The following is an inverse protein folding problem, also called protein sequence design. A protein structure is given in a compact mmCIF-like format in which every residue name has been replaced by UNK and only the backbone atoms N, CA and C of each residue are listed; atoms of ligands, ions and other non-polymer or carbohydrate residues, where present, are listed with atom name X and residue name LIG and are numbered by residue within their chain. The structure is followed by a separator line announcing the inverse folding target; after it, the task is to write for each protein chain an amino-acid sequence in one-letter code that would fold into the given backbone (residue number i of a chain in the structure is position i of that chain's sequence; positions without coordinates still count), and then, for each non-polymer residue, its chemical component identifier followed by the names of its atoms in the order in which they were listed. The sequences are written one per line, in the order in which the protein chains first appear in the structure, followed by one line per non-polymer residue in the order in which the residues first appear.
data_IF_077803062347
#
_entry.id   IF_077803062347
#
_cell.length_a   1.000
_cell.length_b   1.000
_cell.length_c   1.000
_cell.angle_alpha   90.00
_cell.angle_beta   90.00
_cell.angle_gamma   90.00
#
_symmetry.space_group_name_H-M   'P 1'
#
loop_
_entity.id
_entity.type
_entity.pdbx_description
1 polymer ?
#
# COMPACT_ATOMS: atom_id res chain seq x y z
N UNK A 1 -77.51 3.86 48.78
CA UNK A 1 -77.81 5.54 48.36
C UNK A 1 -76.75 6.71 47.83
N UNK A 2 -77.34 7.74 46.82
CA UNK A 2 -76.56 8.81 46.37
C UNK A 2 -75.34 8.02 45.57
N UNK A 3 -75.53 7.97 44.41
CA UNK A 3 -74.73 8.67 43.02
C UNK A 3 -73.92 9.88 43.18
N UNK A 4 -72.92 10.37 42.88
CA UNK A 4 -72.19 11.54 42.44
C UNK A 4 -71.43 10.98 40.96
N UNK A 5 -71.58 11.58 39.89
CA UNK A 5 -71.28 11.49 38.79
C UNK A 5 -70.31 12.31 38.34
N UNK A 6 -68.85 11.91 37.71
CA UNK A 6 -67.98 12.90 37.79
C UNK A 6 -67.02 12.56 36.23
N UNK A 7 -67.78 14.06 35.42
CA UNK A 7 -67.31 13.52 33.92
C UNK A 7 -65.26 13.95 33.69
N UNK A 8 -65.22 12.48 33.20
CA UNK A 8 -63.70 12.73 32.43
C UNK A 8 -63.85 13.05 31.44
N UNK A 9 -63.26 14.32 31.45
CA UNK A 9 -62.45 15.31 30.13
C UNK A 9 -61.12 14.29 29.74
N UNK A 10 -61.54 13.89 28.32
CA UNK A 10 -60.19 13.04 27.92
C UNK A 10 -59.50 14.43 27.00
N UNK A 11 -58.35 15.15 27.53
CA UNK A 11 -57.15 15.82 26.61
C UNK A 11 -56.55 14.76 25.65
N UNK A 12 -57.14 14.82 24.21
CA UNK A 12 -56.03 14.22 23.04
C UNK A 12 -54.89 14.99 23.32
N UNK A 13 -53.78 14.82 23.62
CA UNK A 13 -52.63 15.72 23.23
C UNK A 13 -52.19 15.14 21.86
N UNK A 14 -52.03 15.48 21.11
CA UNK A 14 -51.89 15.04 19.55
C UNK A 14 -50.30 15.77 19.37
N UNK A 15 -49.35 14.96 19.75
CA UNK A 15 -47.64 14.81 19.38
C UNK A 15 -47.59 14.65 17.93
N UNK A 16 -47.82 15.94 17.66
CA UNK A 16 -46.93 15.92 15.95
C UNK A 16 -45.39 15.50 16.32
N UNK A 17 -45.20 14.36 16.47
CA UNK A 17 -43.85 14.15 15.85
C UNK A 17 -43.48 14.44 14.02
N UNK A 18 -42.34 15.85 14.28
CA UNK A 18 -41.78 16.31 13.37
C UNK A 18 -40.46 15.06 13.18
N UNK A 19 -40.74 14.14 11.85
CA UNK A 19 -39.20 13.06 11.55
C UNK A 19 -38.78 14.20 10.61
N UNK A 20 -37.95 15.32 11.55
CA UNK A 20 -36.48 15.64 10.39
C UNK A 20 -35.88 14.11 10.07
N UNK A 21 -35.91 13.94 9.05
CA UNK A 21 -35.23 13.34 8.12
C UNK A 21 -34.55 14.08 7.39
N UNK A 22 -32.94 13.92 8.74
CA UNK A 22 -31.86 14.50 7.72
C UNK A 22 -31.34 13.88 6.92
N UNK A 23 -31.44 14.22 5.72
CA UNK A 23 -30.82 14.12 4.55
C UNK A 23 -29.49 14.64 4.63
N UNK A 24 -29.05 13.87 5.20
CA UNK A 24 -27.66 13.69 5.29
C UNK A 24 -26.95 13.61 3.39
N UNK A 25 -26.99 14.93 2.75
CA UNK A 25 -26.54 15.09 1.73
C UNK A 25 -24.59 14.59 1.78
N UNK A 26 -24.86 13.46 1.33
CA UNK A 26 -23.52 12.70 0.56
C UNK A 26 -22.82 13.44 -0.38
N UNK A 27 -21.88 14.17 -0.04
CA UNK A 27 -21.04 15.47 -0.74
C UNK A 27 -20.84 14.04 -1.73
N UNK A 28 -20.98 14.72 -3.12
CA UNK A 28 -20.41 13.99 -4.25
C UNK A 28 -19.13 14.24 -4.42
N UNK A 29 -18.66 12.78 -4.58
CA UNK A 29 -17.03 12.88 -4.54
C UNK A 29 -16.57 13.77 -5.85
N UNK A 30 -15.37 14.67 -5.68
CA UNK A 30 -15.11 15.39 -6.96
C UNK A 30 -14.70 14.57 -8.36
N UNK A 31 -15.33 14.89 -9.47
CA UNK A 31 -14.85 14.35 -10.41
C UNK A 31 -13.64 14.28 -10.93
N UNK A 32 -12.92 13.19 -11.12
CA UNK A 32 -11.02 13.44 -11.18
C UNK A 32 -10.83 14.09 -11.96
N UNK A 33 -10.17 15.08 -12.31
CA UNK A 33 -9.38 16.28 -12.94
C UNK A 33 -7.57 16.05 -12.90
N UNK A 34 -7.14 15.06 -13.90
CA UNK A 34 -6.28 15.44 -14.00
C UNK A 34 -5.16 16.30 -14.04
N UNK A 35 -5.79 17.57 -14.81
CA UNK A 35 -4.66 18.24 -15.32
C UNK A 35 -4.55 19.21 -13.92
N UNK A 36 -5.65 19.40 -13.16
CA UNK A 36 -5.59 20.15 -11.95
C UNK A 36 -4.94 19.33 -11.10
N UNK A 37 -5.29 18.03 -10.35
CA UNK A 37 -4.46 17.18 -10.03
C UNK A 37 -2.81 17.32 -10.21
N UNK A 38 -2.71 17.64 -11.34
CA UNK A 38 -0.63 17.44 -11.79
C UNK A 38 -0.40 18.75 -11.26
N UNK A 39 -1.04 19.71 -11.59
CA UNK A 39 -0.82 21.55 -11.09
C UNK A 39 -0.92 21.74 -9.62
N UNK A 40 -1.99 21.41 -9.08
CA UNK A 40 -2.00 21.76 -7.46
C UNK A 40 -0.99 20.58 -6.95
N UNK A 41 -1.57 19.47 -6.71
CA UNK A 41 -0.99 18.46 -5.97
C UNK A 41 0.56 17.86 -6.40
N UNK A 42 0.93 17.58 -7.51
CA UNK A 42 2.02 17.58 -8.22
C UNK A 42 2.93 18.87 -7.89
N UNK A 43 2.26 19.63 -8.50
CA UNK A 43 2.99 20.96 -9.37
C UNK A 43 4.09 20.50 -10.59
N UNK A 44 2.94 19.93 -11.12
CA UNK A 44 3.98 19.68 -12.76
C UNK A 44 4.19 21.48 -13.45
N UNK A 45 4.58 21.04 -14.11
CA UNK A 45 4.58 22.07 -15.20
C UNK A 45 4.11 22.32 -16.37
N UNK A 46 3.38 23.10 -17.58
CA UNK A 46 3.02 22.58 -18.43
C UNK A 46 3.78 21.59 -19.88
N UNK A 47 4.95 21.98 -19.56
CA UNK A 47 5.88 20.73 -20.51
C UNK A 47 5.81 19.61 -20.29
N UNK A 48 6.17 19.38 -18.62
CA UNK A 48 5.80 18.33 -18.19
C UNK A 48 4.76 17.75 -18.64
N UNK A 49 3.37 18.51 -18.49
CA UNK A 49 1.75 17.75 -18.60
C UNK A 49 2.05 17.83 -19.91
N UNK A 50 2.26 18.31 -20.79
CA UNK A 50 2.03 17.93 -22.54
C UNK A 50 2.82 16.76 -22.81
N UNK A 51 4.00 16.34 -22.46
CA UNK A 51 4.99 15.59 -22.54
C UNK A 51 3.63 14.08 -21.86
N UNK A 52 3.20 14.41 -20.38
CA UNK A 52 2.12 13.00 -20.13
C UNK A 52 0.90 13.07 -21.13
N UNK A 53 0.05 14.06 -21.66
CA UNK A 53 -0.87 13.94 -22.65
C UNK A 53 -0.02 13.49 -24.07
N UNK A 54 0.68 13.56 -24.20
CA UNK A 54 1.72 12.94 -25.63
C UNK A 54 2.10 11.58 -25.91
N UNK A 55 1.86 11.10 -24.28
CA UNK A 55 2.11 9.44 -23.86
C UNK A 55 3.40 9.53 -23.74
N UNK A 56 4.08 10.43 -23.26
CA UNK A 56 5.89 9.69 -22.54
C UNK A 56 5.12 10.24 -20.98
N UNK A 57 5.99 8.85 -20.76
CA UNK A 57 5.86 8.78 -19.50
C UNK A 57 6.75 9.84 -18.48
N UNK A 58 5.98 10.78 -17.66
CA UNK A 58 7.23 11.43 -16.93
C UNK A 58 6.97 11.32 -15.25
N UNK A 59 8.40 11.53 -14.88
CA UNK A 59 8.15 10.76 -12.79
C UNK A 59 8.63 11.67 -12.56
N UNK A 60 8.44 12.68 -11.34
CA UNK A 60 8.95 13.30 -10.36
C UNK A 60 9.00 13.17 -8.96
N UNK A 61 10.21 13.52 -8.65
CA UNK A 61 10.18 13.55 -6.63
C UNK A 61 9.69 14.90 -5.93
N UNK A 62 8.52 14.20 -5.05
CA UNK A 62 8.23 14.97 -4.23
C UNK A 62 8.74 15.19 -3.42
N UNK A 63 8.49 16.68 -2.71
CA UNK A 63 9.12 16.76 -1.97
C UNK A 63 8.86 16.37 -0.13
N UNK A 64 9.07 15.85 0.76
CA UNK A 64 9.06 15.01 1.86
C UNK A 64 9.92 16.27 3.02
N UNK A 65 9.30 16.41 3.72
CA UNK A 65 9.66 17.28 5.41
C UNK A 65 10.55 16.09 6.04
N UNK A 66 10.17 14.72 6.08
CA UNK A 66 10.62 14.09 6.27
C UNK A 66 11.84 12.85 5.94
N UNK A 67 13.38 13.28 6.31
CA UNK A 67 14.41 12.53 5.89
C UNK A 67 14.73 11.39 5.08
N UNK A 68 14.06 10.53 6.03
CA UNK A 68 13.71 9.17 5.74
C UNK A 68 12.69 8.86 4.69
N UNK A 69 11.72 9.65 4.36
CA UNK A 69 11.14 9.04 3.43
C UNK A 69 11.10 9.87 1.81
N UNK A 70 11.06 8.66 1.34
CA UNK A 70 10.97 8.71 -0.34
C UNK A 70 9.61 8.97 -1.11
N UNK A 71 9.32 9.94 -1.91
CA UNK A 71 8.14 10.05 -2.58
C UNK A 71 7.95 10.43 -3.99
N UNK A 72 7.86 9.57 -4.78
CA UNK A 72 7.58 9.72 -6.45
C UNK A 72 6.14 9.58 -6.90
N UNK A 73 6.11 10.58 -7.67
CA UNK A 73 5.04 10.75 -8.69
C UNK A 73 5.19 10.03 -10.02
N UNK A 74 4.31 9.61 -10.70
CA UNK A 74 4.60 9.00 -12.37
C UNK A 74 3.26 9.00 -12.95
N UNK A 75 3.23 9.68 -13.84
CA UNK A 75 2.20 9.37 -15.25
C UNK A 75 2.62 8.87 -16.41
N UNK A 76 1.23 8.82 -17.23
CA UNK A 76 1.26 8.59 -18.73
C UNK A 76 0.10 8.44 -19.23
N UNK A 77 -0.43 8.56 -20.17
CA UNK A 77 -1.46 8.82 -21.30
C UNK A 77 -1.38 7.21 -22.11
N UNK A 78 -2.36 6.75 -21.67
CA UNK A 78 -2.42 5.42 -22.41
C UNK A 78 -3.74 5.16 -23.00
N UNK A 79 -3.87 4.79 -24.21
CA UNK A 79 -5.13 4.33 -25.09
C UNK A 79 -5.58 3.12 -25.20
N UNK A 80 -5.83 3.01 -23.53
CA UNK A 80 -6.23 1.79 -23.23
C UNK A 80 -7.60 1.96 -22.14
N UNK A 81 -8.30 0.94 -21.35
CA UNK A 81 -9.30 1.18 -20.27
C UNK A 81 -8.78 0.67 -19.26
N UNK A 82 -9.18 1.18 -18.16
CA UNK A 82 -9.19 1.06 -16.74
C UNK A 82 -9.46 -0.13 -16.38
N UNK A 83 -10.23 -0.87 -17.05
CA UNK A 83 -10.52 -2.61 -16.38
C UNK A 83 -9.44 -3.22 -17.18
N UNK A 84 -8.71 -2.66 -18.73
CA UNK A 84 -7.90 -3.71 -18.86
C UNK A 84 -6.34 -3.38 -18.16
N UNK A 85 -6.27 -2.30 -17.67
CA UNK A 85 -5.10 -2.12 -16.50
C UNK A 85 -5.15 -3.04 -14.97
N UNK A 86 -6.43 -3.23 -14.57
CA UNK A 86 -6.32 -3.82 -13.66
C UNK A 86 -6.36 -5.23 -13.99
N UNK A 87 -6.81 -5.90 -14.85
CA UNK A 87 -6.87 -6.96 -15.16
C UNK A 87 -5.13 -7.78 -15.35
N UNK A 88 -4.46 -6.81 -16.12
CA UNK A 88 -3.02 -6.51 -16.11
C UNK A 88 -2.25 -6.32 -14.88
N UNK A 89 -2.71 -5.35 -14.28
CA UNK A 89 -2.31 -5.48 -12.78
C UNK A 89 -2.27 -6.40 -11.79
N UNK A 90 -3.50 -7.27 -12.08
CA UNK A 90 -3.27 -8.53 -11.35
C UNK A 90 -3.08 -9.73 -11.51
N UNK A 91 -2.42 -9.51 -13.17
CA UNK A 91 -1.83 -11.04 -13.60
C UNK A 91 -0.34 -11.15 -13.02
N UNK A 92 -0.35 -12.15 -11.63
CA UNK A 92 0.73 -12.57 -10.82
C UNK A 92 1.94 -13.22 -11.66
N UNK A 93 1.70 -13.80 -12.62
CA UNK A 93 2.46 -14.34 -13.48
C UNK A 93 3.25 -13.42 -14.49
N UNK A 94 2.58 -12.52 -14.83
CA UNK A 94 3.31 -11.73 -15.59
C UNK A 94 4.34 -10.85 -14.97
N UNK A 95 3.50 -10.65 -13.49
CA UNK A 95 4.92 -10.10 -12.63
C UNK A 95 6.08 -10.96 -12.18
N UNK A 96 5.98 -12.32 -12.15
CA UNK A 96 6.77 -13.29 -12.23
C UNK A 96 7.65 -13.53 -13.10
N UNK A 97 7.88 -12.52 -14.24
CA UNK A 97 8.52 -12.67 -15.14
C UNK A 97 9.23 -11.09 -15.34
N UNK A 98 8.78 -10.54 -14.74
CA UNK A 98 9.72 -9.10 -14.43
C UNK A 98 11.30 -9.53 -13.42
N UNK A 99 12.18 -8.89 -13.97
CA UNK A 99 13.49 -9.20 -13.63
C UNK A 99 13.53 -8.99 -12.32
N UNK A 100 13.11 -8.10 -11.79
CA UNK A 100 13.24 -8.31 -10.17
C UNK A 100 12.47 -8.62 -9.14
N UNK A 101 11.64 -9.30 -9.58
CA UNK A 101 11.14 -10.42 -8.19
C UNK A 101 11.57 -11.34 -8.76
N UNK A 102 12.03 -11.89 -7.60
CA UNK A 102 13.10 -13.14 -7.58
C UNK A 102 12.10 -14.70 -7.23
N UNK A 103 11.07 -14.17 -6.32
CA UNK A 103 9.88 -15.12 -6.08
C UNK A 103 8.22 -14.29 -5.63
N UNK A 104 7.65 -14.32 -6.06
CA UNK A 104 6.03 -13.99 -5.58
C UNK A 104 4.93 -14.98 -5.44
N UNK A 105 4.28 -15.05 -4.22
CA UNK A 105 3.29 -16.22 -4.32
C UNK A 105 2.14 -15.44 -3.87
N UNK A 106 0.65 -15.84 -3.90
CA UNK A 106 -0.21 -15.30 -3.53
C UNK A 106 -0.45 -16.22 -2.14
N UNK A 107 -1.13 -15.59 -0.86
CA UNK A 107 -1.39 -16.25 -0.18
C UNK A 107 -2.78 -16.93 -0.39
N UNK A 108 -3.12 -18.44 0.49
CA UNK A 108 -4.47 -18.78 0.62
C UNK A 108 -5.42 -18.01 1.14
N UNK A 109 -7.05 -17.91 1.56
CA UNK A 109 -7.86 -17.42 2.13
C UNK A 109 -8.46 -18.72 2.93
N UNK A 110 -8.38 -18.94 4.16
CA UNK A 110 -7.31 -18.17 4.94
C UNK A 110 -5.89 -18.67 4.61
N UNK A 111 -4.52 -17.90 5.14
CA UNK A 111 -3.16 -17.94 4.74
C UNK A 111 -3.18 -19.53 5.46
N UNK A 112 -1.46 -19.89 4.70
CA UNK A 112 -1.34 -21.42 5.43
C UNK A 112 -0.51 -21.34 5.22
N UNK A 113 0.68 -21.92 6.32
CA UNK A 113 2.04 -21.81 6.36
C UNK A 113 2.61 -22.91 4.58
N UNK A 114 1.65 -23.49 3.95
CA UNK A 114 2.17 -23.97 3.14
C UNK A 114 2.61 -22.52 1.95
N UNK A 115 1.52 -21.57 1.97
CA UNK A 115 1.90 -20.67 0.96
C UNK A 115 3.24 -19.75 1.28
N UNK A 116 4.06 -20.02 2.51
CA UNK A 116 5.40 -19.75 2.92
C UNK A 116 6.24 -20.61 2.12
N UNK A 117 5.87 -21.45 1.38
CA UNK A 117 7.19 -22.68 -0.01
C UNK A 117 8.13 -21.61 -0.23
N UNK A 118 9.00 -21.11 -0.19
CA UNK A 118 10.23 -20.44 -0.79
C UNK A 118 10.63 -19.01 -0.57
N UNK A 119 9.68 -18.56 0.92
CA UNK A 119 10.11 -17.47 1.85
C UNK A 119 10.98 -17.98 2.49
N UNK A 120 12.59 -17.85 1.80
CA UNK A 120 14.00 -17.99 2.34
C UNK A 120 14.66 -16.81 2.63
N UNK A 121 15.24 -16.63 3.80
CA UNK A 121 16.04 -15.60 4.12
C UNK A 121 17.33 -15.93 3.25
N UNK A 122 18.49 -14.85 2.66
CA UNK A 122 19.26 -15.48 2.19
C UNK A 122 20.35 -15.62 3.09
N UNK A 123 22.21 -16.59 2.92
CA UNK A 123 22.39 -17.19 3.46
C UNK A 123 23.52 -16.26 4.36
N UNK A 124 23.31 -15.33 3.89
CA UNK A 124 24.22 -14.05 4.51
C UNK A 124 23.71 -13.01 5.95
N UNK A 125 21.95 -13.16 5.39
CA UNK A 125 20.92 -12.84 6.65
C UNK A 125 21.13 -13.71 7.66
N UNK A 126 20.90 -15.36 7.43
CA UNK A 126 20.89 -16.10 8.36
C UNK A 126 22.49 -16.12 8.94
N UNK A 127 23.69 -15.89 8.44
CA UNK A 127 24.75 -15.73 9.41
C UNK A 127 24.67 -14.30 10.03
N UNK A 128 23.63 -13.36 9.85
CA UNK A 128 23.78 -12.38 10.73
C UNK A 128 22.89 -12.26 11.56
N UNK A 129 21.80 -12.99 11.38
CA UNK A 129 20.62 -13.21 12.73
C UNK A 129 20.82 -13.69 13.90
N UNK A 130 22.26 -15.03 13.89
CA UNK A 130 22.90 -15.31 14.86
C UNK A 130 23.76 -14.15 15.72
N UNK A 131 23.65 -13.05 15.20
CA UNK A 131 24.39 -11.51 16.28
C UNK A 131 23.41 -10.85 16.36
N UNK A 132 21.69 -10.74 15.77
CA UNK A 132 20.99 -9.64 15.49
C UNK A 132 20.88 -9.41 17.16
N UNK A 133 21.12 -8.25 17.60
CA UNK A 133 20.13 -7.85 18.58
C UNK A 133 19.24 -5.95 18.54
N UNK A 134 18.46 -6.13 19.72
CA UNK A 134 17.65 -4.29 19.33
C UNK A 134 19.00 -3.25 18.99
N UNK A 135 19.00 -2.84 18.18
CA UNK A 135 20.05 -1.79 17.72
C UNK A 135 20.99 -1.67 16.49
N UNK A 136 20.92 -3.28 16.77
CA UNK A 136 22.18 -4.24 15.47
C UNK A 136 21.70 -5.01 15.10
N UNK A 137 21.21 -4.84 14.14
CA UNK A 137 20.79 -6.37 12.98
C UNK A 137 20.16 -5.69 11.53
N UNK A 138 20.98 -6.57 11.30
CA UNK A 138 21.06 -6.28 9.32
C UNK A 138 19.48 -6.50 8.75
N UNK A 139 18.84 -7.05 9.41
CA UNK A 139 17.60 -7.83 9.35
C UNK A 139 16.13 -7.25 9.72
N UNK A 140 15.50 -6.79 9.20
CA UNK A 140 14.57 -5.65 9.73
C UNK A 140 13.54 -6.42 11.13
N UNK A 141 13.85 -6.84 12.19
CA UNK A 141 12.83 -7.15 12.89
C UNK A 141 12.36 -6.72 13.91
N UNK A 142 11.29 -7.05 15.03
CA UNK A 142 10.34 -7.05 16.21
C UNK A 142 11.82 -7.32 17.01
N UNK A 143 11.96 -6.83 18.58
CA UNK A 143 12.71 -7.34 19.51
C UNK A 143 12.59 -8.72 20.09
N UNK A 144 11.14 -9.10 19.82
CA UNK A 144 10.07 -10.47 20.12
C UNK A 144 10.92 -11.51 19.29
N UNK A 145 11.01 -11.01 18.06
CA UNK A 145 11.35 -11.87 17.05
C UNK A 145 12.85 -12.32 16.72
N UNK A 146 13.72 -10.92 17.06
CA UNK A 146 15.31 -11.67 17.48
C UNK A 146 15.62 -12.43 18.46
N UNK A 147 14.79 -12.89 19.76
CA UNK A 147 14.67 -13.17 21.28
C UNK A 147 14.62 -14.90 20.74
N UNK A 148 13.41 -14.62 19.75
CA UNK A 148 12.85 -15.98 19.59
C UNK A 148 13.77 -16.75 18.46
N UNK A 149 14.67 -15.93 17.94
CA UNK A 149 15.28 -16.35 16.94
C UNK A 149 16.75 -17.52 17.48
N UNK A 150 17.10 -16.39 18.60
CA UNK A 150 18.08 -16.83 19.51
C UNK A 150 17.38 -17.90 20.40
N UNK A 151 16.84 -17.96 21.15
CA UNK A 151 16.49 -19.00 21.69
C UNK A 151 15.95 -20.60 20.85
N UNK A 152 15.46 -20.57 20.13
CA UNK A 152 14.90 -21.52 19.94
C UNK A 152 15.79 -22.31 18.07
N UNK A 153 16.57 -21.66 17.54
CA UNK A 153 17.77 -22.19 16.74
C UNK A 153 19.36 -22.72 17.17
N UNK A 154 19.36 -23.87 17.16
CA UNK A 154 20.75 -24.55 17.04
C UNK A 154 21.78 -23.83 16.20
N UNK A 155 22.16 -22.93 16.15
CA UNK A 155 22.96 -22.36 15.53
C UNK A 155 24.40 -23.41 15.13
N UNK A 156 24.64 -24.43 15.56
CA UNK A 156 25.47 -25.13 15.45
C UNK A 156 25.19 -26.55 14.46
N UNK A 157 23.89 -26.41 14.42
CA UNK A 157 23.65 -27.49 13.78
C UNK A 157 23.66 -27.66 12.20
N UNK A 158 23.64 -28.83 11.36
CA UNK A 158 24.04 -28.41 10.43
C UNK A 158 22.56 -27.93 8.94
N UNK A 159 21.41 -28.52 9.51
CA UNK A 159 20.13 -28.11 9.18
C UNK A 159 19.63 -26.40 9.95
N UNK A 160 20.82 -25.69 10.04
CA UNK A 160 20.45 -24.58 10.23
C UNK A 160 19.28 -23.34 10.10
N UNK A 161 20.18 -23.12 8.67
CA UNK A 161 19.55 -22.40 7.58
C UNK A 161 18.12 -23.19 7.41
N UNK A 162 18.10 -24.49 7.43
CA UNK A 162 16.64 -25.09 7.58
C UNK A 162 15.35 -24.65 9.02
N UNK A 163 16.04 -24.49 10.24
CA UNK A 163 15.47 -24.30 11.06
C UNK A 163 15.45 -22.75 10.57
N UNK A 164 16.01 -21.49 10.55
CA UNK A 164 15.92 -20.60 10.60
C UNK A 164 14.51 -20.09 9.41
N UNK A 165 14.65 -21.04 8.56
CA UNK A 165 13.50 -20.47 7.29
C UNK A 165 12.39 -20.99 7.96
N UNK A 166 11.94 -21.75 8.70
CA UNK A 166 11.16 -22.45 9.05
C UNK A 166 10.35 -21.62 10.10
N UNK A 167 11.11 -21.35 10.98
CA UNK A 167 10.93 -20.25 12.06
C UNK A 167 10.40 -18.96 11.19
N UNK A 168 11.14 -18.55 10.22
CA UNK A 168 10.49 -17.10 10.07
C UNK A 168 9.48 -17.34 8.95
N UNK A 169 9.16 -18.44 8.21
CA UNK A 169 7.94 -18.92 7.84
C UNK A 169 6.43 -18.89 8.97
N UNK A 170 6.87 -19.18 9.89
CA UNK A 170 5.79 -19.61 11.25
C UNK A 170 5.62 -17.88 11.56
N UNK A 171 6.90 -17.04 11.73
CA UNK A 171 6.55 -15.94 12.57
C UNK A 171 5.69 -14.89 11.20
N UNK A 172 6.28 -15.47 10.16
CA UNK A 172 5.62 -14.18 8.94
C UNK A 172 4.05 -14.87 9.06
N UNK A 173 3.55 -16.31 8.18
CA UNK A 173 2.02 -16.46 9.12
C UNK A 173 1.32 -15.83 10.00
N UNK A 174 2.12 -16.45 11.69
CA UNK A 174 1.23 -15.47 12.62
C UNK A 174 1.42 -13.89 12.98
N UNK A 175 2.07 -13.30 12.09
CA UNK A 175 1.83 -11.68 11.54
C UNK A 175 0.89 -11.70 10.92
N UNK A 176 0.93 -12.09 9.56
CA UNK A 176 0.10 -11.76 8.30
C UNK A 176 -1.41 -11.92 9.19
N UNK A 177 -1.65 -13.79 9.65
CA UNK A 177 -2.75 -13.45 10.71
C UNK A 177 -3.28 -12.62 11.76
N UNK A 178 -2.36 -12.06 13.04
CA UNK A 178 -2.54 -10.80 13.42
C UNK A 178 -2.61 -9.59 12.67
N UNK A 179 -2.31 -9.68 11.78
CA UNK A 179 -2.89 -8.21 10.72
C UNK A 179 -4.38 -8.38 10.19
N UNK A 180 -4.36 -9.38 9.82
CA UNK A 180 -6.07 -9.79 9.03
C UNK A 180 -7.13 -9.51 10.43
N UNK A 181 -6.70 -9.65 11.68
CA UNK A 181 -7.41 -9.52 13.14
C UNK A 181 -7.47 -8.05 12.93
N UNK A 182 -6.77 -7.37 13.49
CA UNK A 182 -5.91 -6.33 14.12
C UNK A 182 -6.16 -5.00 13.42
N UNK A 183 -5.75 -5.15 12.06
CA UNK A 183 -5.26 -4.31 11.04
C UNK A 183 -3.96 -3.57 11.41
N UNK A 184 -3.99 -2.24 11.22
CA UNK A 184 -3.02 -0.99 11.52
C UNK A 184 -2.67 -1.02 12.60
N UNK A 185 -3.06 -1.71 13.58
CA UNK A 185 -2.61 -1.53 14.91
C UNK A 185 -2.01 -2.85 15.14
N UNK A 186 -2.17 -4.00 14.32
CA UNK A 186 -1.34 -5.34 14.67
C UNK A 186 0.27 -5.17 13.80
N UNK A 187 0.38 -4.00 13.01
CA UNK A 187 1.70 -3.95 12.45
C UNK A 187 2.71 -3.86 13.63
N UNK A 188 4.06 -4.41 13.45
CA UNK A 188 5.01 -4.78 13.91
C UNK A 188 6.16 -3.13 14.36
N UNK A 189 6.33 -3.18 15.60
CA UNK A 189 7.55 -2.55 15.53
C UNK A 189 9.21 -2.61 15.49
N UNK A 190 9.88 -2.16 14.23
CA UNK A 190 11.20 -2.61 14.10
C UNK A 190 12.04 -2.08 15.10
N UNK A 191 13.27 -2.82 15.65
CA UNK A 191 14.15 -2.85 16.27
C UNK A 191 15.51 -3.11 16.08
N UNK A 192 15.89 -3.56 14.51
CA UNK A 192 16.96 -3.50 14.19
C UNK A 192 17.79 -2.13 14.33
N UNK A 193 17.81 -0.69 14.20
CA UNK A 193 18.68 0.01 14.56
C UNK A 193 18.16 0.95 15.61
N UNK A 194 18.96 2.09 15.97
CA UNK A 194 19.18 2.61 17.21
C UNK A 194 17.66 3.20 17.63
N UNK A 195 17.17 3.40 16.63
CA UNK A 195 15.76 4.02 16.26
C UNK A 195 14.72 3.11 16.17
N UNK A 196 13.99 3.34 17.15
CA UNK A 196 12.34 2.05 17.00
C UNK A 196 12.09 2.70 15.77
N UNK A 197 11.02 1.70 15.20
CA UNK A 197 10.27 2.62 14.03
C UNK A 197 9.07 1.38 14.52
N UNK A 198 7.89 2.59 14.70
CA UNK A 198 6.44 1.67 14.65
C UNK A 198 5.52 1.78 13.19
N UNK A 199 5.70 0.80 12.95
CA UNK A 199 5.14 0.69 11.22
C UNK A 199 3.86 1.11 10.97
N UNK A 200 2.80 1.28 12.32
CA UNK A 200 1.47 1.42 11.99
C UNK A 200 1.50 3.32 11.92
N UNK A 201 2.59 3.97 12.56
CA UNK A 201 2.77 5.59 13.09
C UNK A 201 3.63 5.60 11.58
N UNK A 202 4.34 5.53 11.46
CA UNK A 202 4.94 5.46 9.95
C UNK A 202 4.00 5.22 8.35
N UNK A 203 3.64 4.32 8.76
CA UNK A 203 2.44 3.99 7.91
C UNK A 203 1.14 5.01 7.46
N UNK A 204 0.50 5.88 8.57
CA UNK A 204 0.13 6.90 8.54
C UNK A 204 0.16 8.00 8.17
N UNK A 205 1.66 8.47 8.63
CA UNK A 205 2.32 9.45 8.46
C UNK A 205 2.70 9.14 6.79
N UNK A 206 3.00 8.00 6.03
CA UNK A 206 2.86 8.09 4.86
C UNK A 206 1.64 8.30 3.83
N UNK A 207 0.61 8.28 4.29
CA UNK A 207 -0.69 7.38 3.95
C UNK A 207 -1.13 9.59 3.71
N UNK A 208 -0.69 10.05 4.90
CA UNK A 208 -1.17 11.58 4.67
C UNK A 208 -0.59 12.35 3.92
N UNK A 209 0.53 12.08 3.11
CA UNK A 209 1.23 12.77 2.09
C UNK A 209 0.49 12.27 0.73
N UNK A 210 -0.75 11.43 0.65
CA UNK A 210 -1.35 11.23 -0.68
C UNK A 210 -2.80 12.26 -0.37
N UNK A 211 -2.45 13.26 -0.76
CA UNK A 211 -3.51 14.26 -0.39
C UNK A 211 -4.37 14.40 -0.90
N UNK A 212 -4.20 13.93 -2.02
CA UNK A 212 -5.81 13.67 -3.19
C UNK A 212 -6.32 12.15 -3.18
N UNK A 213 -6.16 11.40 -2.02
CA UNK A 213 -6.72 10.28 -1.75
C UNK A 213 -8.26 10.18 -1.33
N UNK A 214 -7.94 10.93 0.07
CA UNK A 214 -9.32 11.35 0.75
C UNK A 214 -10.35 12.38 -0.30
N UNK A 215 -9.67 13.00 -1.12
CA UNK A 215 -10.76 13.65 -1.79
C UNK A 215 -11.35 13.30 -3.13
N UNK A 216 -10.81 12.01 -4.14
CA UNK A 216 -10.67 11.65 -4.95
C UNK A 216 -10.75 9.82 -4.79
N UNK A 217 -10.46 9.69 -3.47
CA UNK A 217 -11.29 8.21 -3.14
C UNK A 217 -11.36 7.40 -2.02
N UNK A 218 -12.06 8.55 -0.77
CA UNK A 218 -12.84 8.50 0.39
C UNK A 218 -13.06 7.13 0.47
N UNK A 219 -13.15 5.91 -0.23
CA UNK A 219 -13.44 4.65 0.61
C UNK A 219 -11.93 3.70 0.68
N UNK A 220 -10.94 3.94 -0.08
CA UNK A 220 -9.93 3.22 -0.08
C UNK A 220 -9.31 4.05 0.73
N UNK A 221 -9.03 5.66 1.03
CA UNK A 221 -8.50 6.23 2.50
C UNK A 221 -8.89 5.35 3.57
N UNK A 222 -10.02 5.19 3.92
CA UNK A 222 -11.20 4.68 4.92
C UNK A 222 -10.63 3.18 4.99
N UNK A 223 -10.16 2.55 4.13
CA UNK A 223 -9.74 1.47 4.47
C UNK A 223 -8.39 1.07 4.38
N UNK A 224 -7.53 1.62 3.89
CA UNK A 224 -5.93 1.89 3.82
C UNK A 224 -5.99 2.08 5.84
N UNK A 225 -6.94 3.35 6.51
CA UNK A 225 -6.41 3.85 7.67
C UNK A 225 -7.61 2.62 8.50
N UNK A 226 -8.53 2.36 8.38
CA UNK A 226 -9.24 0.87 9.37
C UNK A 226 -9.12 -0.22 9.21
N UNK A 227 -8.49 -0.90 7.93
CA UNK A 227 -8.54 -1.90 8.03
C UNK A 227 -8.76 -2.61 8.89
N UNK A 228 -9.25 -3.96 9.35
CA UNK A 228 -10.68 -4.47 8.58
C UNK A 228 -11.91 -3.56 8.57
N UNK A 229 -11.91 -3.39 9.45
CA UNK A 229 -13.35 -2.73 9.96
C UNK A 229 -14.07 -1.60 9.08
N UNK A 230 -13.18 -0.96 8.09
CA UNK A 230 -13.50 0.16 7.11
C UNK A 230 -14.68 -0.64 6.50
N UNK A 231 -15.44 -0.04 5.51
CA UNK A 231 -16.04 -0.22 4.61
C UNK A 231 -15.42 -0.56 3.04
N UNK A 232 -15.56 -1.98 2.36
CA UNK A 232 -15.25 -2.92 2.03
C UNK A 232 -15.95 -2.52 0.19
N UNK A 233 -16.98 -1.71 -0.17
CA UNK A 233 -17.77 -1.39 -1.13
C UNK A 233 -17.06 -1.34 -1.92
N UNK A 234 -16.98 -2.30 -3.16
CA UNK A 234 -16.09 -1.73 -4.45
C UNK A 234 -14.23 -2.11 -4.31
N UNK A 235 -14.25 -2.87 -3.33
CA UNK A 235 -12.73 -3.29 -2.60
C UNK A 235 -12.85 -5.12 -2.77
N UNK A 236 -11.25 -5.34 -3.64
CA UNK A 236 -11.13 -6.39 -3.99
C UNK A 236 -9.86 -6.13 -2.86
N UNK A 237 -9.57 -7.26 -1.99
CA UNK A 237 -7.98 -7.43 -1.68
C UNK A 237 -7.67 -8.68 -1.09
N UNK A 238 -6.15 -8.67 -1.55
CA UNK A 238 -5.26 -10.08 -1.13
C UNK A 238 -3.88 -10.06 -0.85
N UNK A 239 -3.56 -10.64 -0.02
CA UNK A 239 -1.99 -10.90 0.51
C UNK A 239 -0.74 -11.53 -0.41
N UNK A 240 0.33 -11.38 -0.58
CA UNK A 240 1.42 -11.63 -1.30
C UNK A 240 2.84 -11.47 -0.55
N UNK A 241 3.60 -12.70 -0.94
CA UNK A 241 4.79 -12.63 -0.41
C UNK A 241 5.85 -12.33 -1.32
N UNK A 242 6.82 -11.21 -1.51
CA UNK A 242 7.66 -11.53 -2.60
C UNK A 242 9.23 -11.31 -2.42
N UNK A 243 9.90 -11.51 -3.06
CA UNK A 243 11.69 -11.37 -2.96
C UNK A 243 12.13 -10.41 -3.81
N UNK A 244 12.13 -9.48 -4.06
CA UNK A 244 12.34 -8.23 -4.51
C UNK A 244 13.94 -7.86 -4.70
N UNK A 245 14.46 -7.77 -6.09
CA UNK A 245 15.95 -7.56 -5.88
C UNK A 245 15.51 -5.66 -5.98
N UNK A 246 16.10 -4.53 -5.26
CA UNK A 246 16.22 -3.26 -5.39
C UNK A 246 17.29 -2.85 -6.03
N UNK A 247 18.29 -3.48 -6.27
CA UNK A 247 19.73 -3.57 -6.76
C UNK A 247 20.64 -3.28 -5.44
N UNK A 248 20.42 -4.18 -4.07
CA UNK A 248 21.16 -4.07 -3.26
C UNK A 248 20.74 -5.81 -2.42
N UNK A 249 20.67 -5.95 -1.52
CA UNK A 249 20.38 -7.45 -1.02
C UNK A 249 19.02 -7.63 -1.60
N UNK A 250 18.81 -8.61 -1.56
CA UNK A 250 17.09 -9.41 -2.19
C UNK A 250 16.32 -8.79 -0.50
N UNK A 251 15.51 -8.59 -1.15
CA UNK A 251 14.41 -8.23 0.18
C UNK A 251 13.36 -9.16 0.40
N UNK A 252 12.92 -9.83 1.05
CA UNK A 252 11.41 -10.69 1.34
C UNK A 252 10.17 -9.52 2.17
N UNK A 253 9.55 -9.51 0.98
CA UNK A 253 8.72 -8.87 1.84
C UNK A 253 7.10 -9.29 1.68
N UNK A 254 6.05 -8.95 2.79
CA UNK A 254 4.60 -9.08 2.91
C UNK A 254 3.50 -8.03 2.50
N UNK A 255 3.11 -8.16 1.43
CA UNK A 255 1.79 -7.30 1.12
C UNK A 255 0.46 -7.48 0.99
N UNK A 256 -0.27 -6.60 0.91
CA UNK A 256 -2.10 -6.30 0.83
C UNK A 256 -1.53 -5.47 -0.51
N UNK A 257 -2.41 -6.21 -1.66
CA UNK A 257 -2.75 -5.82 -2.95
C UNK A 257 -4.14 -5.40 -3.19
N UNK A 258 -4.54 -4.33 -3.08
CA UNK A 258 -5.70 -3.83 -3.07
C UNK A 258 -6.42 -3.28 -4.25
N UNK A 259 -7.17 -3.60 -4.65
CA UNK A 259 -7.86 -3.01 -6.00
C UNK A 259 -9.59 -2.80 -5.70
N UNK A 260 -9.51 -1.48 -5.97
CA UNK A 260 -10.89 -0.45 -5.94
C UNK A 260 -11.57 -0.08 -7.26
N UNK A 261 -12.57 -0.28 -7.09
CA UNK A 261 -13.67 0.19 -8.25
C UNK A 261 -14.33 0.63 -7.73
N UNK A 262 -14.84 2.26 -8.13
CA UNK A 262 -16.28 2.60 -7.86
C UNK A 262 -17.25 2.15 -8.80
N UNK A 263 -18.29 1.52 -8.02
CA UNK A 263 -19.49 1.36 -8.68
C UNK A 263 -20.44 2.32 -8.91
N UNK A 264 -20.13 3.44 -8.12
CA UNK A 264 -21.80 3.77 -8.21
C UNK A 264 -21.62 5.29 -9.22
N UNK A 265 -20.26 4.96 -9.82
CA UNK A 265 -20.28 6.22 -10.66
C UNK A 265 -20.11 5.97 -12.56
N UNK A 266 -20.96 7.14 -13.18
CA UNK A 266 -21.23 7.10 -14.23
C UNK A 266 -20.02 6.70 -15.22
N UNK A 267 -18.67 7.29 -14.90
CA UNK A 267 -17.25 6.93 -15.23
C UNK A 267 -16.45 6.40 -13.74
N UNK A 268 -16.63 4.92 -13.50
CA UNK A 268 -15.55 4.40 -12.79
C UNK A 268 -14.40 5.08 -12.63
N UNK A 269 -14.37 5.09 -11.64
CA UNK A 269 -12.67 5.44 -10.91
C UNK A 269 -12.30 3.88 -10.43
N UNK A 270 -10.69 3.91 -11.04
CA UNK A 270 -10.15 2.76 -10.53
C UNK A 270 -8.67 2.95 -9.48
N UNK A 271 -8.28 2.28 -9.10
CA UNK A 271 -7.35 2.52 -7.97
C UNK A 271 -6.35 0.59 -7.48
N UNK A 272 -5.45 1.13 -7.51
CA UNK A 272 -4.84 0.23 -7.01
C UNK A 272 -3.85 0.86 -6.08
N UNK A 273 -3.89 -0.42 -4.81
CA UNK A 273 -3.09 0.45 -3.31
C UNK A 273 -2.23 -0.87 -3.12
N UNK A 274 -1.20 -1.02 -3.02
CA UNK A 274 -0.16 -2.18 -2.52
C UNK A 274 0.78 -1.30 -1.66
N UNK A 275 0.25 -1.95 0.10
CA UNK A 275 0.65 -1.53 1.46
C UNK A 275 1.78 -2.28 1.88
N UNK A 276 3.29 -2.31 2.13
CA UNK A 276 4.14 -3.35 2.77
C UNK A 276 3.78 -3.30 3.91
N UNK A 277 3.52 -4.30 4.53
CA UNK A 277 3.19 -5.00 6.13
C UNK A 277 4.71 -5.24 6.73
N UNK A 278 5.41 -6.18 5.78
CA UNK A 278 7.04 -6.65 6.10
C UNK A 278 7.35 -5.86 5.07
N UNK A 279 9.11 -6.05 5.83
CA UNK A 279 9.95 -6.13 4.89
C UNK A 279 11.15 -6.67 5.54
N UNK A 280 12.30 -7.29 5.00
CA UNK A 280 13.27 -7.79 5.74
C UNK A 280 14.81 -7.12 5.36
N UNK A 281 14.61 -5.83 5.05
CA UNK A 281 15.68 -4.82 4.33
C UNK A 281 14.90 -3.41 3.93
N UNK A 282 15.54 -1.98 4.39
CA UNK A 282 15.44 -0.86 3.79
C UNK A 282 14.45 -0.09 4.66
N UNK A 283 12.79 -0.72 4.16
CA UNK A 283 11.86 -0.29 4.09
C UNK A 283 11.02 -0.58 5.86
N UNK A 284 10.64 0.34 6.03
CA UNK A 284 9.70 0.60 7.42
C UNK A 284 8.41 0.40 7.14
N UNK A 285 8.38 1.10 5.86
CA UNK A 285 6.82 0.86 5.13
C UNK A 285 7.04 1.30 3.39
N UNK A 286 6.15 0.81 3.03
CA UNK A 286 5.87 2.03 1.51
C UNK A 286 4.50 1.66 1.37
N UNK A 287 3.92 2.46 0.33
CA UNK A 287 2.77 2.21 0.09
C UNK A 287 2.97 2.89 -1.71
N UNK A 288 2.32 1.54 -2.79
CA UNK A 288 2.38 2.56 -4.20
C UNK A 288 0.80 2.46 -4.52
N UNK A 289 0.60 3.33 -4.85
CA UNK A 289 -1.02 3.86 -5.22
C UNK A 289 -1.16 4.20 -7.25
N UNK A 290 -1.69 3.53 -7.34
CA UNK A 290 -2.02 3.49 -8.95
C UNK A 290 -3.44 3.82 -9.12
N UNK A 291 -3.84 4.73 -9.65
CA UNK A 291 -4.89 5.07 -9.90
C UNK A 291 -5.37 5.77 -12.03
N UNK A 292 -6.26 4.76 -12.18
CA UNK A 292 -6.38 5.10 -13.66
C UNK A 292 -7.44 6.16 -13.83
N UNK A 293 -7.84 7.28 -14.21
CA UNK A 293 -8.28 8.32 -14.71
C UNK A 293 -8.46 8.28 -16.32
N UNK A 294 -9.71 8.15 -16.76
CA UNK A 294 -10.23 7.74 -18.13
C UNK A 294 -9.82 9.82 -18.71
N UNK A 295 -9.18 10.02 -20.31
CA UNK A 295 -9.46 11.19 -20.61
C UNK A 295 -10.96 11.45 -20.99
N UNK A 296 -11.11 12.62 -20.51
CA UNK A 296 -12.65 12.87 -21.17
C UNK A 296 -12.93 14.03 -22.73
N UNK A 297 -11.92 13.71 -22.77
CA UNK A 297 -11.45 14.66 -24.40
C UNK A 297 -11.24 13.47 -25.56
N UNK A 298 -10.37 12.32 -24.77
CA UNK A 298 -10.35 11.75 -26.21
C UNK A 298 -10.52 10.20 -25.52
N UNK A 299 -10.44 8.85 -26.42
CA UNK A 299 -10.59 7.42 -26.20
C UNK A 299 -9.24 7.35 -24.70
N UNK A 300 -8.91 6.88 -24.35
CA UNK A 300 -7.66 6.29 -23.43
C UNK A 300 -8.13 7.32 -21.76
N UNK A 301 -7.09 6.70 -21.12
CA UNK A 301 -6.70 6.92 -19.48
C UNK A 301 -5.18 7.54 -19.29
N UNK A 302 -5.40 8.36 -18.36
CA UNK A 302 -4.35 8.74 -17.33
C UNK A 302 -4.00 7.38 -16.57
N UNK A 303 -2.76 6.86 -16.64
CA UNK A 303 -2.15 6.13 -15.23
C UNK A 303 -1.07 6.63 -14.50
N UNK A 304 -1.44 6.74 -13.38
CA UNK A 304 -0.96 8.18 -12.57
C UNK A 304 -0.52 6.96 -11.42
N UNK A 305 0.72 7.13 -10.72
CA UNK A 305 1.63 6.35 -9.91
C UNK A 305 2.15 7.54 -8.89
N UNK A 306 1.66 6.86 -7.51
CA UNK A 306 2.51 7.93 -6.46
C UNK A 306 3.22 6.33 -5.39
N UNK A 307 4.45 6.50 -5.27
CA UNK A 307 5.29 5.69 -4.73
C UNK A 307 5.24 6.30 -3.40
N UNK A 308 5.77 5.95 -2.28
CA UNK A 308 5.88 6.52 -0.89
C UNK A 308 6.47 4.85 -0.18
N UNK A 309 7.54 5.34 0.14
CA UNK A 309 8.43 4.52 1.05
C UNK A 309 8.97 5.29 2.49
N UNK A 310 9.34 4.97 3.54
CA UNK A 310 9.89 5.40 4.98
C UNK A 310 10.80 3.94 5.36
N UNK A 311 12.58 4.71 4.98
CA UNK A 311 13.69 3.71 4.76
C UNK A 311 14.51 4.36 5.86
N UNK A 312 14.54 3.15 6.76
CA UNK A 312 15.95 3.22 7.48
C UNK A 312 17.41 3.43 6.87
N UNK A 313 17.93 5.04 7.72
CA UNK A 313 19.62 4.60 7.19
C UNK A 313 19.67 5.92 5.74
N UNK A 314 18.55 6.96 5.63
CA UNK A 314 18.67 7.97 4.68
C UNK A 314 19.06 9.26 5.26
N UNK A 315 19.13 8.94 6.51
CA UNK A 315 19.70 10.49 7.39
C UNK A 315 21.18 10.31 7.25
N UNK A 316 22.10 11.66 8.07
CA UNK A 316 23.28 11.67 7.64
C UNK A 316 23.64 11.92 6.43
N UNK A 317 25.02 12.52 6.59
CA UNK A 317 26.08 12.71 5.72
C UNK A 317 26.16 11.38 4.28
N UNK A 318 25.95 10.54 5.08
CA UNK A 318 26.34 9.10 4.47
C UNK A 318 24.97 9.07 3.71
N UNK A 319 24.11 8.85 4.34
CA UNK A 319 22.27 8.88 4.62
C UNK A 319 21.86 9.81 3.05
N UNK A 320 22.24 10.60 3.39
CA UNK A 320 22.36 12.13 1.92
C UNK A 320 22.53 11.52 0.81
N UNK A 321 23.79 11.26 0.27
CA UNK A 321 24.20 10.38 -0.72
C UNK A 321 23.56 9.08 -1.04
N UNK A 322 23.22 8.12 -0.07
CA UNK A 322 22.44 7.15 -0.25
C UNK A 322 20.73 7.53 -0.48
N UNK A 323 20.27 8.48 -0.31
CA UNK A 323 19.32 9.25 -0.60
C UNK A 323 19.20 9.41 -1.89
N UNK A 324 19.63 10.07 -2.43
CA UNK A 324 20.46 10.48 -3.92
C UNK A 324 20.14 9.49 -4.77
N UNK A 325 20.56 8.60 -4.63
CA UNK A 325 21.28 7.13 -5.54
C UNK A 325 19.12 6.82 -5.40
N UNK A 326 19.17 6.45 -4.13
CA UNK A 326 17.85 5.67 -4.22
C UNK A 326 16.61 6.20 -5.00
N UNK A 327 16.87 7.60 -4.81
CA UNK A 327 15.52 8.50 -5.43
C UNK A 327 15.80 8.44 -7.02
N UNK A 328 16.78 8.66 -7.41
CA UNK A 328 17.24 8.91 -8.80
C UNK A 328 16.66 7.52 -9.44
N UNK A 329 16.81 6.74 -9.10
CA UNK A 329 16.99 4.66 -9.43
C UNK A 329 15.19 4.45 -9.41
N UNK A 330 14.54 5.20 -8.31
CA UNK A 330 13.14 4.97 -8.12
C UNK A 330 12.59 5.90 -9.09
N UNK A 331 12.92 7.25 -9.51
CA UNK A 331 12.59 8.05 -10.70
C UNK A 331 12.16 7.41 -12.12
N UNK A 332 13.61 7.02 -12.77
CA UNK A 332 14.05 6.38 -13.47
C UNK A 332 13.45 4.77 -13.75
N UNK A 333 13.10 4.18 -13.06
CA UNK A 333 12.84 2.89 -12.82
C UNK A 333 11.25 2.90 -12.91
N UNK A 334 10.67 4.21 -11.96
CA UNK A 334 9.06 4.14 -12.23
C UNK A 334 8.19 4.78 -13.63
N UNK A 335 9.28 5.44 -14.51
CA UNK A 335 9.26 5.75 -15.83
C UNK A 335 9.21 4.99 -16.72
N UNK A 336 10.48 3.90 -16.73
CA UNK A 336 10.54 2.63 -17.72
C UNK A 336 9.51 1.86 -17.37
N UNK A 337 8.90 1.67 -16.06
CA UNK A 337 7.53 0.83 -15.82
C UNK A 337 6.53 1.34 -16.50
N UNK A 338 6.21 2.61 -16.51
CA UNK A 338 5.00 3.21 -17.11
C UNK A 338 5.01 3.31 -18.28
N UNK A 339 6.08 3.55 -18.96
CA UNK A 339 6.31 3.57 -20.24
C UNK A 339 6.33 1.57 -20.89
N UNK A 340 6.80 0.84 -20.07
CA UNK A 340 6.51 -0.58 -20.39
C UNK A 340 4.73 -0.81 -20.27
N UNK A 341 4.41 -0.17 -19.24
CA UNK A 341 2.49 -0.66 -18.88
C UNK A 341 2.38 -0.07 -20.44
N UNK A 342 2.21 1.27 -20.76
CA UNK A 342 1.87 1.88 -22.00
C UNK A 342 1.48 0.94 -23.22
N UNK A 343 3.09 0.74 -23.72
CA UNK A 343 3.61 -0.62 -24.50
C UNK A 343 2.56 -1.79 -24.54
N UNK A 344 2.35 -2.71 -23.11
CA UNK A 344 1.61 -3.84 -22.82
C UNK A 344 0.77 -3.70 -23.24
N UNK A 345 -0.49 -2.33 -22.83
CA UNK A 345 -1.54 -2.51 -22.45
C UNK A 345 -2.25 -1.88 -24.25
N UNK A 346 -1.69 -1.36 -25.49
CA UNK A 346 -1.86 -0.63 -26.65
C UNK A 346 -1.19 -1.69 -27.45
N UNK A 347 -0.64 -2.78 -27.11
CA UNK A 347 -0.25 -3.86 -28.27
C UNK A 347 -1.23 -4.89 -27.95
N UNK A 348 -2.13 -5.08 -27.09
CA UNK A 348 -3.31 -5.35 -26.66
C UNK A 348 -4.52 -5.07 -27.50
N UNK A 349 -4.96 -3.81 -28.00
CA UNK A 349 -5.93 -3.43 -28.61
C UNK A 349 -6.14 -3.63 -30.27
N UNK A 350 -4.90 -4.24 -30.61
CA UNK A 350 -4.71 -4.52 -32.14
C UNK A 350 -5.51 -5.74 -32.62
#
# INVERSE_FOLDING_TARGET
MKTYWGARIRIAAVLLGGILAANALAASVPDAEPMKFFREYVGLNDEQINSIRSGKAVAKILDSPTPDEVYVFGSVYVNSTPARYLEFASDIDALRKVPNYLAIQKFSDPPKLSDLEGFTLEEQDIKELKKCAPGHCEVQLPSEAMDTFKQSINWSAPDVADQVNRLGQKMALEALERYIEGGNAALGTYRDKHNSAVVADTFQRLLSRSKGLPVYFPVLDQYLLDYPKANSDGIESQFYWEKVNFGLKPTLRIVQAIAYRDKDSANPRYAIAVKQLYASHYFETALDLTVCVPDKERPGMYVITLKGSSQAGLTGFKGGIVRKVAVDRTRSSLEKALAAIKQKLESQTG
#
